data_IF_952564178120
#
_entry.id   IF_952564178120
#
_cell.length_a   1.000
_cell.length_b   1.000
_cell.length_c   1.000
_cell.angle_alpha   90.00
_cell.angle_beta   90.00
_cell.angle_gamma   90.00
#
_symmetry.space_group_name_H-M   'P 1'
#
loop_
_entity.id
_entity.type
_entity.pdbx_description
1 polymer ?
#
# COMPACT_ATOMS: atom_id res chain seq x y z
N UNK A 1 -39.44 29.60 -35.30
CA UNK A 1 -38.79 29.32 -36.32
C UNK A 1 -37.97 27.72 -36.25
N UNK A 2 -38.67 26.88 -36.78
CA UNK A 2 -38.23 25.44 -37.44
C UNK A 2 -37.02 24.93 -36.90
N UNK A 3 -37.11 23.63 -35.80
CA UNK A 3 -37.27 22.58 -36.16
C UNK A 3 -36.69 21.84 -36.86
N UNK A 4 -35.88 20.69 -36.81
CA UNK A 4 -35.45 19.25 -37.74
C UNK A 4 -34.88 18.09 -36.52
N UNK A 5 -35.92 17.76 -36.52
CA UNK A 5 -35.74 15.83 -35.59
C UNK A 5 -34.54 15.22 -36.69
N UNK A 6 -33.80 14.42 -36.16
CA UNK A 6 -33.43 13.27 -36.68
C UNK A 6 -32.89 11.75 -35.80
N UNK A 7 -34.04 11.18 -35.93
CA UNK A 7 -34.47 9.79 -35.75
C UNK A 7 -33.38 9.19 -36.83
N UNK A 8 -32.76 8.14 -36.15
CA UNK A 8 -32.45 7.08 -37.27
C UNK A 8 -32.49 5.72 -36.41
N UNK A 9 -33.08 5.08 -36.71
CA UNK A 9 -33.47 3.60 -36.41
C UNK A 9 -32.60 3.23 -36.94
N UNK A 10 -31.69 2.05 -36.21
CA UNK A 10 -30.77 1.10 -37.18
C UNK A 10 -31.24 -0.65 -36.92
N UNK A 11 -31.46 -1.57 -37.29
CA UNK A 11 -32.30 -2.91 -37.06
C UNK A 11 -31.52 -3.88 -36.36
N UNK A 12 -32.21 -5.12 -35.90
CA UNK A 12 -31.88 -6.13 -34.99
C UNK A 12 -31.09 -7.13 -36.14
N UNK A 13 -30.16 -7.93 -36.24
CA UNK A 13 -29.80 -9.04 -37.01
C UNK A 13 -29.86 -9.95 -35.66
N UNK A 14 -30.73 -10.69 -35.87
CA UNK A 14 -30.86 -12.32 -35.39
C UNK A 14 -29.46 -13.38 -36.08
N UNK A 15 -28.92 -13.73 -35.71
CA UNK A 15 -28.45 -15.36 -35.81
C UNK A 15 -27.21 -15.72 -35.04
N UNK A 16 -26.84 -16.72 -34.85
CA UNK A 16 -26.90 -18.15 -34.76
C UNK A 16 -25.98 -18.93 -34.17
N UNK A 17 -26.28 -19.82 -33.67
CA UNK A 17 -25.67 -20.67 -32.29
C UNK A 17 -24.67 -21.24 -32.79
N UNK A 18 -23.54 -21.64 -32.56
CA UNK A 18 -22.31 -23.03 -31.90
C UNK A 18 -22.40 -23.69 -30.93
N UNK A 19 -23.09 -24.38 -30.55
CA UNK A 19 -22.29 -25.72 -29.25
C UNK A 19 -20.99 -26.13 -29.65
N UNK A 20 -20.36 -26.04 -29.14
CA UNK A 20 -18.80 -26.50 -28.93
C UNK A 20 -18.71 -27.58 -27.72
N UNK A 21 -19.14 -28.61 -27.49
CA UNK A 21 -18.31 -29.74 -26.53
C UNK A 21 -17.76 -30.13 -26.32
N UNK A 22 -16.17 -29.40 -25.32
CA UNK A 22 -15.10 -29.91 -25.07
C UNK A 22 -15.61 -30.67 -24.47
N UNK A 23 -14.44 -31.96 -24.04
CA UNK A 23 -14.49 -33.33 -23.43
C UNK A 23 -13.21 -32.96 -22.05
N UNK A 24 -13.94 -33.50 -20.93
CA UNK A 24 -12.99 -33.52 -19.94
C UNK A 24 -12.07 -34.43 -20.57
N UNK A 25 -10.96 -34.08 -19.93
CA UNK A 25 -9.55 -34.97 -19.53
C UNK A 25 -8.99 -34.98 -18.28
N UNK A 26 -9.89 -35.91 -17.82
CA UNK A 26 -9.30 -36.74 -16.26
C UNK A 26 -7.71 -37.29 -16.52
N UNK A 27 -7.27 -36.22 -16.12
CA UNK A 27 -5.42 -37.28 -16.04
C UNK A 27 -5.06 -37.48 -14.46
N UNK A 28 -5.63 -38.75 -14.48
CA UNK A 28 -5.11 -39.82 -13.77
C UNK A 28 -3.89 -40.08 -13.62
N UNK A 29 -2.76 -39.34 -12.29
CA UNK A 29 -1.60 -39.62 -12.56
C UNK A 29 -1.28 -40.84 -11.83
N UNK A 30 -1.33 -42.03 -12.30
CA UNK A 30 -0.88 -43.45 -11.47
C UNK A 30 0.42 -43.32 -11.02
N UNK A 31 0.67 -43.29 -9.43
CA UNK A 31 2.04 -43.77 -8.89
C UNK A 31 2.41 -45.07 -8.93
N UNK A 32 3.56 -44.93 -9.96
CA UNK A 32 4.22 -46.31 -9.77
C UNK A 32 4.78 -46.43 -8.77
N UNK A 33 4.52 -47.25 -7.25
CA UNK A 33 4.73 -47.75 -6.47
C UNK A 33 5.81 -49.04 -6.99
N UNK A 34 7.66 -48.92 -7.04
CA UNK A 34 8.12 -49.55 -7.38
C UNK A 34 8.76 -50.65 -6.11
N UNK A 35 8.42 -52.06 -5.98
CA UNK A 35 8.67 -52.30 -4.68
C UNK A 35 9.81 -53.24 -5.04
N UNK A 36 11.01 -52.55 -4.84
CA UNK A 36 12.27 -53.74 -4.30
C UNK A 36 12.27 -53.89 -3.16
N UNK A 37 12.09 -55.35 -3.21
CA UNK A 37 12.59 -56.01 -1.74
C UNK A 37 14.02 -55.90 -0.98
N UNK A 38 14.20 -55.06 -0.73
CA UNK A 38 15.85 -55.13 0.20
C UNK A 38 15.57 -55.34 2.07
N UNK A 39 15.68 -56.02 2.80
CA UNK A 39 15.65 -56.19 3.70
C UNK A 39 16.25 -54.51 4.51
N UNK A 40 15.57 -53.42 5.06
CA UNK A 40 15.88 -52.34 5.36
C UNK A 40 15.15 -52.27 7.10
N UNK A 41 15.84 -52.01 8.00
CA UNK A 41 14.83 -51.20 9.45
C UNK A 41 13.73 -50.77 8.75
N UNK A 42 12.20 -50.57 9.74
CA UNK A 42 11.68 -49.24 9.70
C UNK A 42 12.13 -47.98 9.84
N UNK A 43 12.53 -46.93 9.13
CA UNK A 43 12.55 -45.86 9.52
C UNK A 43 11.58 -44.92 9.81
N UNK A 44 11.18 -44.86 11.34
CA UNK A 44 10.23 -44.08 11.70
C UNK A 44 10.32 -42.61 11.28
N UNK A 45 9.47 -42.49 10.11
CA UNK A 45 9.61 -41.12 9.80
C UNK A 45 8.61 -40.28 10.74
N UNK A 46 9.39 -39.57 11.83
CA UNK A 46 8.90 -38.79 12.79
C UNK A 46 8.59 -37.42 11.78
N UNK A 47 7.49 -38.09 11.14
CA UNK A 47 6.34 -36.27 11.37
C UNK A 47 7.26 -34.97 12.22
N UNK A 48 8.01 -34.45 11.83
CA UNK A 48 8.23 -32.90 12.46
C UNK A 48 7.02 -32.04 12.43
N UNK A 49 5.89 -31.81 13.29
CA UNK A 49 5.15 -30.83 13.13
C UNK A 49 6.36 -29.88 13.03
N UNK A 50 6.46 -29.23 11.72
CA UNK A 50 6.78 -27.68 11.64
C UNK A 50 5.89 -26.95 11.85
N UNK A 51 5.50 -27.25 13.26
CA UNK A 51 4.56 -25.97 13.83
C UNK A 51 5.66 -24.90 12.67
N UNK A 52 5.47 -24.00 11.31
CA UNK A 52 5.44 -23.22 11.30
C UNK A 52 5.33 -21.89 12.07
N UNK A 53 6.44 -22.02 12.65
CA UNK A 53 6.41 -20.65 13.95
C UNK A 53 6.10 -19.46 12.69
N UNK A 54 5.09 -18.97 12.98
CA UNK A 54 4.19 -17.60 12.31
C UNK A 54 5.63 -16.67 12.70
N UNK A 55 6.37 -16.21 11.93
CA UNK A 55 7.43 -15.48 12.92
C UNK A 55 6.66 -14.06 13.66
N UNK A 56 6.55 -13.94 14.77
CA UNK A 56 6.41 -13.14 15.78
C UNK A 56 6.88 -11.82 14.94
N UNK A 57 5.55 -10.83 14.89
CA UNK A 57 6.08 -9.49 14.53
C UNK A 57 7.24 -8.99 15.47
N UNK A 58 8.51 -8.67 14.81
CA UNK A 58 9.65 -8.48 15.11
C UNK A 58 9.14 -6.91 15.87
N UNK A 59 8.33 -6.59 16.90
CA UNK A 59 8.65 -5.43 17.68
C UNK A 59 9.52 -4.37 17.29
N UNK A 60 9.21 -3.20 16.03
CA UNK A 60 9.87 -2.56 15.87
C UNK A 60 10.65 -1.34 17.03
N UNK A 61 11.17 -1.26 17.19
CA UNK A 61 11.42 -0.21 18.53
C UNK A 61 11.18 0.83 17.96
N UNK A 62 10.80 1.57 19.01
CA UNK A 62 9.90 2.94 18.55
C UNK A 62 11.41 3.71 18.79
N UNK A 63 11.94 4.73 17.82
CA UNK A 63 12.32 5.69 17.98
C UNK A 63 13.13 6.76 19.13
N UNK A 64 14.43 6.86 19.77
CA UNK A 64 14.66 7.52 20.79
C UNK A 64 14.07 9.12 20.35
N UNK A 65 13.00 9.59 21.42
CA UNK A 65 12.74 10.82 21.38
C UNK A 65 11.21 10.61 20.47
N UNK A 66 10.48 9.82 20.38
CA UNK A 66 9.33 9.70 19.15
C UNK A 66 8.27 8.72 20.12
N UNK A 67 7.20 8.71 20.10
CA UNK A 67 6.12 7.85 20.76
C UNK A 67 5.35 7.69 19.92
N UNK A 68 4.79 5.85 19.74
CA UNK A 68 3.86 5.51 19.15
C UNK A 68 2.88 6.42 18.93
N UNK A 69 1.81 6.47 17.95
CA UNK A 69 0.82 7.52 17.70
C UNK A 69 0.02 6.42 16.66
N UNK A 70 -1.44 5.70 16.59
CA UNK A 70 -2.48 5.05 16.37
C UNK A 70 -3.56 6.11 15.61
N UNK A 71 -3.70 6.31 14.59
CA UNK A 71 -4.52 7.28 13.46
C UNK A 71 -5.89 6.18 12.88
N UNK A 72 -7.27 6.61 13.85
CA UNK A 72 -8.24 6.00 13.69
C UNK A 72 -8.96 7.01 12.71
N UNK A 73 -9.45 7.03 11.52
CA UNK A 73 -10.32 7.84 10.11
C UNK A 73 -11.54 7.86 9.49
N UNK A 74 -11.99 6.84 11.30
CA UNK A 74 -13.95 7.43 11.40
C UNK A 74 -13.94 5.83 10.40
N UNK A 75 -15.52 5.66 10.68
CA UNK A 75 -16.36 4.87 9.94
C UNK A 75 -16.02 4.64 8.76
N UNK A 76 -15.90 5.68 7.91
CA UNK A 76 -15.52 5.51 6.66
C UNK A 76 -14.44 4.87 5.75
N UNK A 77 -13.25 4.19 7.09
CA UNK A 77 -12.32 3.84 6.84
C UNK A 77 -11.78 2.66 8.16
N UNK A 78 -11.98 1.77 7.90
CA UNK A 78 -11.67 0.70 9.06
C UNK A 78 -9.60 0.24 9.38
N UNK A 79 -9.20 0.60 8.44
CA UNK A 79 -7.86 0.63 8.22
C UNK A 79 -7.01 1.55 9.37
N UNK A 80 -6.87 1.25 10.16
CA UNK A 80 -5.98 1.53 11.54
C UNK A 80 -4.29 2.15 10.47
N UNK A 81 -3.84 3.33 11.18
CA UNK A 81 -2.89 3.87 10.96
C UNK A 81 -1.55 4.01 11.74
N UNK A 82 -0.68 3.15 12.18
CA UNK A 82 -0.03 3.54 13.37
C UNK A 82 1.94 3.77 12.94
N UNK A 83 2.45 4.61 13.47
CA UNK A 83 3.48 5.02 13.34
C UNK A 83 4.45 5.37 14.40
N UNK A 84 5.31 5.70 14.50
CA UNK A 84 6.08 6.59 15.43
C UNK A 84 6.35 7.88 15.07
N UNK A 85 5.99 9.17 16.11
CA UNK A 85 5.85 10.58 15.70
C UNK A 85 7.31 10.93 16.85
N UNK A 86 7.30 12.32 16.64
CA UNK A 86 8.27 12.77 17.74
C UNK A 86 7.00 13.81 18.89
N UNK A 87 7.39 13.51 19.69
CA UNK A 87 6.55 14.19 20.59
C UNK A 87 6.32 15.64 20.86
N UNK A 88 7.44 16.56 19.74
CA UNK A 88 7.09 17.68 19.67
C UNK A 88 6.17 18.20 18.80
N UNK A 89 5.79 17.33 17.95
CA UNK A 89 4.40 17.37 16.96
C UNK A 89 2.94 17.64 17.02
N UNK A 90 3.08 17.50 18.43
CA UNK A 90 1.96 17.97 20.12
C UNK A 90 0.30 16.89 19.17
N UNK A 91 -0.89 17.15 19.25
CA UNK A 91 -1.75 16.27 18.77
C UNK A 91 -2.03 16.86 17.01
N UNK A 92 -2.48 16.07 16.37
CA UNK A 92 -2.84 16.24 14.85
C UNK A 92 -4.64 16.82 15.24
N UNK A 93 -4.96 16.95 14.16
CA UNK A 93 -6.36 17.70 13.65
C UNK A 93 -6.59 16.86 12.28
N UNK A 94 -8.09 16.87 12.10
CA UNK A 94 -8.56 15.86 11.33
C UNK A 94 -10.21 15.89 10.96
N UNK A 95 -10.60 14.67 10.26
CA UNK A 95 -12.04 14.83 9.93
C UNK A 95 -11.81 13.22 9.17
N UNK A 96 -13.19 12.85 9.22
CA UNK A 96 -13.08 11.21 8.80
C UNK A 96 -12.37 11.28 7.31
N UNK A 97 -11.47 9.89 7.09
CA UNK A 97 -10.99 9.52 5.98
C UNK A 97 -9.52 11.05 6.21
N UNK A 98 -9.22 11.54 7.13
CA UNK A 98 -8.15 12.13 7.41
C UNK A 98 -7.39 12.72 8.69
N UNK A 99 -6.46 12.86 8.22
CA UNK A 99 -5.36 13.45 9.92
C UNK A 99 -4.22 14.12 9.50
N UNK A 100 -4.38 15.42 9.89
CA UNK A 100 -2.82 15.97 9.94
C UNK A 100 -2.53 16.65 11.36
N UNK A 101 -0.45 15.98 11.22
CA UNK A 101 0.18 17.02 12.10
C UNK A 101 1.05 17.98 11.41
N UNK A 102 1.01 18.99 11.69
CA UNK A 102 1.71 19.98 11.25
C UNK A 102 3.21 20.25 12.89
N UNK A 103 4.16 21.45 12.13
CA UNK A 103 4.74 21.58 13.05
C UNK A 103 5.51 23.15 12.45
N UNK A 104 4.50 24.04 12.78
CA UNK A 104 5.07 25.24 12.13
C UNK A 104 4.59 25.54 10.50
N UNK A 105 5.11 25.97 9.79
CA UNK A 105 4.50 26.28 8.58
C UNK A 105 5.26 25.42 7.47
N UNK A 106 6.24 24.87 8.03
CA UNK A 106 7.57 23.79 6.44
C UNK A 106 7.22 22.38 7.37
N UNK A 107 6.61 21.55 8.01
CA UNK A 107 6.54 20.42 8.08
C UNK A 107 5.06 19.84 8.53
N UNK A 108 4.83 18.82 7.28
CA UNK A 108 3.66 18.52 7.46
C UNK A 108 3.86 16.89 7.56
N UNK A 109 2.71 16.06 8.23
CA UNK A 109 2.36 14.63 8.07
C UNK A 109 0.95 14.41 7.92
N UNK A 110 0.68 14.00 6.47
CA UNK A 110 -0.67 13.42 6.34
C UNK A 110 -1.61 12.29 5.84
N UNK A 111 -2.34 11.99 6.99
CA UNK A 111 -2.84 10.32 7.05
C UNK A 111 -4.08 10.74 6.39
N UNK A 112 -4.02 9.34 5.00
CA UNK A 112 -5.39 9.71 4.60
C UNK A 112 -6.15 8.00 4.48
N UNK A 113 -7.29 7.77 4.52
CA UNK A 113 -7.90 6.82 4.01
C UNK A 113 -9.18 6.89 3.39
N UNK A 114 -9.35 6.32 2.28
CA UNK A 114 -10.71 6.70 1.61
C UNK A 114 -11.08 5.37 0.81
N UNK A 115 -12.29 4.67 0.50
CA UNK A 115 -12.86 3.73 -0.26
C UNK A 115 -12.72 3.89 -1.47
N UNK A 116 -11.15 3.22 -2.47
CA UNK A 116 -11.38 3.03 -3.94
C UNK A 116 -12.58 2.33 -4.62
N UNK A 117 -12.58 3.38 -5.77
CA UNK A 117 -13.67 2.65 -6.78
C UNK A 117 -13.16 1.75 -7.74
N UNK A 118 -11.92 0.77 -7.82
CA UNK A 118 -11.11 0.38 -8.68
C UNK A 118 -11.33 -0.98 -8.06
N UNK A 119 -10.67 -2.45 -8.75
CA UNK A 119 -10.64 -3.41 -7.90
C UNK A 119 -10.00 -4.38 -7.50
N UNK A 120 -8.50 -3.76 -8.21
CA UNK A 120 -7.15 -4.24 -7.83
C UNK A 120 -6.62 -3.28 -6.35
N UNK A 121 -5.64 -4.00 -5.40
CA UNK A 121 -4.91 -2.96 -4.54
C UNK A 121 -3.31 -2.71 -5.28
N UNK A 122 -3.17 -3.69 -6.34
CA UNK A 122 -2.09 -2.47 -7.11
C UNK A 122 -2.38 -1.77 -7.48
N UNK A 123 -3.49 -1.44 -8.27
CA UNK A 123 -4.08 -0.43 -8.81
C UNK A 123 -3.65 0.99 -8.03
N UNK A 124 -4.10 0.93 -7.08
CA UNK A 124 -3.79 2.30 -6.03
C UNK A 124 -2.28 2.82 -5.58
N UNK A 125 -1.18 2.09 -5.72
CA UNK A 125 -0.12 1.58 -5.67
C UNK A 125 0.78 2.30 -6.88
N UNK A 126 -0.21 2.10 -8.34
CA UNK A 126 0.06 2.44 -9.67
C UNK A 126 0.11 3.83 -9.43
N UNK A 127 -1.26 4.13 -9.50
CA UNK A 127 -1.51 5.59 -9.79
C UNK A 127 -1.24 5.94 -8.72
N UNK A 128 -0.62 6.07 -7.14
CA UNK A 128 0.34 7.11 -6.54
C UNK A 128 1.64 7.06 -6.94
N UNK A 129 2.23 6.07 -7.74
CA UNK A 129 3.43 6.43 -7.69
C UNK A 129 3.96 7.08 -9.86
N UNK A 130 2.44 7.51 -10.34
CA UNK A 130 1.91 7.66 -11.46
C UNK A 130 2.41 9.14 -11.44
N UNK A 131 1.27 9.44 -10.08
CA UNK A 131 1.18 10.99 -10.17
C UNK A 131 1.80 11.42 -9.24
N UNK A 132 2.49 10.91 -7.81
CA UNK A 132 3.21 11.62 -7.04
C UNK A 132 4.46 12.65 -7.21
N UNK A 133 5.32 12.09 -8.50
CA UNK A 133 6.35 13.05 -8.88
C UNK A 133 6.20 13.09 -10.27
N UNK A 134 4.99 13.69 -10.70
CA UNK A 134 4.71 13.75 -11.74
C UNK A 134 5.07 15.16 -12.79
N UNK A 135 5.16 16.08 -11.74
CA UNK A 135 5.42 17.49 -12.07
C UNK A 135 7.13 17.81 -12.34
N UNK A 136 7.35 18.87 -13.17
CA UNK A 136 8.98 18.94 -13.18
C UNK A 136 9.70 19.56 -12.32
N UNK A 137 10.92 18.49 -12.16
CA UNK A 137 12.04 18.64 -10.97
C UNK A 137 11.74 17.63 -9.79
N UNK A 138 10.63 17.33 -9.68
CA UNK A 138 10.29 16.11 -8.78
C UNK A 138 10.92 14.57 -9.20
N UNK A 139 11.09 14.22 -8.46
CA UNK A 139 12.55 12.30 -8.59
C UNK A 139 11.94 11.40 -7.25
N UNK A 140 12.01 10.89 -7.70
CA UNK A 140 12.03 9.04 -6.42
C UNK A 140 13.30 9.38 -6.09
N UNK A 141 14.01 9.31 -4.87
CA UNK A 141 15.21 8.90 -4.49
C UNK A 141 15.36 7.13 -4.49
N UNK A 142 14.53 7.03 -3.47
CA UNK A 142 14.67 4.83 -3.16
C UNK A 142 12.88 5.08 -3.11
N UNK A 143 12.69 3.84 -3.17
CA UNK A 143 10.88 2.90 -3.12
C UNK A 143 11.54 1.87 -3.00
N UNK A 144 10.22 1.09 -2.74
CA UNK A 144 10.41 -0.42 -2.46
C UNK A 144 8.34 -0.38 -2.77
N UNK A 145 8.44 -1.79 -3.82
CA UNK A 145 7.02 -2.23 -3.38
C UNK A 145 6.86 -3.53 -3.22
N UNK A 146 5.70 -4.00 -2.13
CA UNK A 146 6.04 -4.74 -1.23
C UNK A 146 4.50 -5.57 -1.14
N UNK A 147 4.15 -6.82 -0.96
CA UNK A 147 2.93 -7.22 -0.51
C UNK A 147 2.17 -7.10 1.34
N UNK A 148 1.02 -6.89 1.59
CA UNK A 148 0.15 -6.45 3.04
C UNK A 148 -0.04 -7.64 2.39
N UNK A 149 -0.88 -8.42 3.96
CA UNK A 149 -2.54 -8.77 4.17
C UNK A 149 -3.18 -8.08 3.89
N UNK A 150 -4.01 -8.83 2.76
CA UNK A 150 -4.82 -7.99 2.03
C UNK A 150 -4.47 -7.08 1.21
N UNK A 151 -3.63 -6.74 1.02
CA UNK A 151 -3.46 -5.64 -0.25
C UNK A 151 -1.64 -5.40 -0.52
N UNK A 152 -1.56 -4.19 -1.20
CA UNK A 152 0.10 -4.00 -2.02
C UNK A 152 0.39 -2.90 -1.52
N UNK A 153 1.46 -2.55 -0.80
CA UNK A 153 2.04 -1.32 -0.87
C UNK A 153 3.28 -0.67 -1.73
N UNK A 154 3.62 0.59 -1.26
CA UNK A 154 4.23 1.12 -2.11
C UNK A 154 5.11 2.59 -1.20
N UNK A 155 6.66 1.85 -0.71
CA UNK A 155 6.99 3.13 0.60
C UNK A 155 8.00 4.08 -0.38
N UNK A 156 8.30 5.29 -0.14
CA UNK A 156 9.10 6.01 -1.10
C UNK A 156 9.72 7.08 -0.56
N UNK A 157 10.66 7.45 -0.69
CA UNK A 157 11.93 8.65 -0.22
C UNK A 157 11.87 9.44 -1.93
N UNK A 158 11.60 10.70 -1.90
CA UNK A 158 11.30 11.71 -2.89
C UNK A 158 11.48 12.86 -2.85
N UNK A 159 11.79 13.65 -3.72
CA UNK A 159 11.95 14.90 -4.37
C UNK A 159 10.84 15.76 -5.11
N UNK A 160 10.04 16.47 -4.44
CA UNK A 160 8.97 17.21 -5.01
C UNK A 160 9.50 18.62 -5.08
N UNK A 161 8.97 18.81 -6.61
CA UNK A 161 9.42 20.54 -7.44
C UNK A 161 8.42 21.44 -7.10
N UNK A 162 9.09 22.53 -7.09
CA UNK A 162 8.00 23.52 -6.51
C UNK A 162 6.68 23.53 -7.00
N UNK A 163 6.30 22.87 -8.18
CA UNK A 163 5.12 23.05 -9.00
C UNK A 163 4.05 21.72 -8.37
N UNK A 164 4.43 20.81 -7.66
CA UNK A 164 3.97 19.93 -6.88
C UNK A 164 2.80 20.21 -5.81
N UNK A 165 1.63 19.97 -6.20
CA UNK A 165 0.35 20.55 -4.68
C UNK A 165 1.09 19.96 -3.35
N UNK A 166 1.64 18.90 -3.18
CA UNK A 166 2.28 18.75 -1.76
C UNK A 166 3.29 19.57 -1.49
N UNK A 167 3.75 20.02 -2.36
CA UNK A 167 5.03 20.81 -2.38
C UNK A 167 4.96 22.09 -1.23
N UNK A 168 6.10 22.38 -0.22
CA UNK A 168 5.57 23.16 1.16
C UNK A 168 5.91 24.62 0.26
N UNK A 169 4.74 25.51 0.34
CA UNK A 169 5.16 26.96 -0.08
C UNK A 169 5.93 27.37 -1.23
N UNK A 170 5.45 25.93 -2.33
CA UNK A 170 5.71 26.14 -3.88
C UNK A 170 7.29 26.34 -4.01
N UNK A 171 7.98 25.36 -2.89
CA UNK A 171 9.48 25.04 -2.72
C UNK A 171 10.03 23.54 -3.48
N UNK A 172 10.82 23.31 -3.62
CA UNK A 172 11.04 22.01 -3.55
C UNK A 172 11.41 21.38 -2.23
N UNK A 173 10.97 20.76 -2.33
CA UNK A 173 10.38 19.69 -0.82
C UNK A 173 11.05 18.00 -0.89
N UNK A 174 11.16 17.55 0.33
CA UNK A 174 11.23 15.95 0.55
C UNK A 174 9.98 15.49 1.07
N UNK A 175 9.67 14.66 0.37
CA UNK A 175 8.86 13.24 0.88
C UNK A 175 9.20 12.20 1.46
N UNK A 176 8.32 11.82 2.54
CA UNK A 176 8.75 10.10 2.86
C UNK A 176 7.06 9.79 2.96
N UNK A 177 7.11 8.95 2.28
CA UNK A 177 5.52 8.11 1.65
C UNK A 177 5.49 7.04 1.98
N UNK A 178 4.63 6.26 2.52
CA UNK A 178 3.72 5.20 2.46
C UNK A 178 2.47 5.04 2.26
N UNK A 179 1.80 4.52 1.22
CA UNK A 179 0.63 4.13 0.20
C UNK A 179 0.17 2.56 0.18
N UNK A 180 -0.80 2.34 0.22
CA UNK A 180 -1.58 0.99 0.22
C UNK A 180 -2.79 1.19 -0.65
N UNK A 181 -2.70 -0.12 -1.20
CA UNK A 181 -4.33 -0.91 -1.56
C UNK A 181 -4.24 -1.67 -0.76
N UNK A 182 -5.67 -1.75 0.43
CA UNK A 182 -6.07 -2.80 1.07
C UNK A 182 -7.26 -3.04 1.46
N UNK A 183 -7.70 -4.20 1.47
CA UNK A 183 -8.91 -4.96 0.81
C UNK A 183 -9.27 -5.14 2.36
N UNK A 184 -10.26 -4.86 2.71
CA UNK A 184 -11.04 -4.81 4.41
C UNK A 184 -12.64 -4.71 3.96
N UNK A 185 -12.84 -6.36 4.63
CA UNK A 185 -14.11 -6.62 4.29
C UNK A 185 -15.42 -6.61 2.61
N UNK A 186 -14.33 -6.81 1.85
CA UNK A 186 -14.59 -6.96 0.06
C UNK A 186 -14.96 -5.68 -0.69
N UNK A 187 -13.96 -4.80 0.71
CA UNK A 187 -14.81 -3.03 0.01
C UNK A 187 -12.40 -2.92 0.04
N UNK A 188 -12.18 -2.02 -1.37
CA UNK A 188 -10.72 -1.79 -1.29
C UNK A 188 -10.68 -0.67 -0.85
N UNK A 189 -10.04 0.18 -0.21
CA UNK A 189 -9.21 1.26 0.33
C UNK A 189 -7.73 1.84 -0.18
N UNK A 190 -7.80 3.08 -0.48
CA UNK A 190 -6.12 3.54 -0.30
C UNK A 190 -5.91 4.33 0.98
N UNK A 191 -5.04 3.73 1.79
CA UNK A 191 -4.69 4.40 2.71
C UNK A 191 -2.96 4.72 2.53
N UNK A 192 -2.68 6.07 3.16
CA UNK A 192 -1.54 6.60 3.29
C UNK A 192 -1.10 7.66 4.51
N UNK A 193 0.27 7.08 4.44
CA UNK A 193 1.21 8.42 5.17
C UNK A 193 2.16 8.80 4.27
N UNK A 194 2.26 10.50 4.21
CA UNK A 194 2.66 10.99 3.65
C UNK A 194 3.37 12.30 4.57
N UNK A 195 4.74 12.84 4.51
CA UNK A 195 5.45 13.20 5.69
C UNK A 195 6.66 14.33 4.42
N UNK A 196 6.15 15.88 4.73
CA UNK A 196 6.56 16.77 3.63
C UNK A 196 7.17 17.70 4.50
N UNK A 197 8.60 18.10 3.96
CA UNK A 197 8.87 19.52 4.32
C UNK A 197 10.28 20.23 3.42
N UNK A 198 10.43 21.55 3.25
CA UNK A 198 11.48 22.18 2.68
C UNK A 198 12.57 20.94 2.22
N UNK A 199 13.09 21.00 1.45
CA UNK A 199 14.30 20.20 0.92
C UNK A 199 15.84 20.68 1.88
N UNK A 200 15.53 22.03 2.24
CA UNK A 200 17.29 22.65 3.02
C UNK A 200 16.53 22.20 4.69
N UNK A 201 15.38 21.06 4.92
CA UNK A 201 15.36 21.51 5.76
C UNK A 201 16.11 20.07 6.55
N UNK A 202 17.32 19.87 6.80
CA UNK A 202 17.67 18.35 6.82
C UNK A 202 17.29 18.12 8.62
N UNK A 203 16.65 18.30 9.77
CA UNK A 203 16.65 18.03 10.54
C UNK A 203 15.05 17.00 10.74
N UNK A 204 14.15 17.72 9.73
CA UNK A 204 12.92 17.50 9.46
C UNK A 204 13.02 16.23 8.15
N UNK A 205 14.34 15.65 7.43
CA UNK A 205 14.30 14.66 7.20
C UNK A 205 15.01 13.98 7.24
N UNK A 206 15.62 13.71 8.64
CA UNK A 206 16.24 13.04 9.50
C UNK A 206 15.46 12.12 10.53
N UNK A 207 14.37 13.22 10.89
CA UNK A 207 13.45 12.67 11.60
C UNK A 207 12.50 11.95 10.59
N UNK A 208 11.93 12.31 9.64
CA UNK A 208 11.02 11.37 8.47
C UNK A 208 11.93 9.92 8.50
N UNK A 209 13.16 10.26 8.16
CA UNK A 209 13.76 8.41 7.65
C UNK A 209 13.56 7.65 8.86
N UNK A 210 13.41 8.33 10.36
CA UNK A 210 13.37 7.58 11.20
C UNK A 210 11.86 6.93 11.40
N UNK A 211 11.04 7.61 11.14
CA UNK A 211 9.41 7.13 10.95
C UNK A 211 9.11 6.51 10.28
N UNK A 212 9.46 7.22 8.76
CA UNK A 212 8.71 6.08 8.12
C UNK A 212 9.18 4.82 8.02
N UNK A 213 10.09 3.85 8.52
CA UNK A 213 10.62 2.69 8.96
C UNK A 213 9.45 2.14 10.13
N UNK A 214 8.71 2.92 10.70
CA UNK A 214 7.52 2.77 12.13
C UNK A 214 6.02 2.48 11.31
N UNK A 215 6.21 2.68 9.77
CA UNK A 215 4.64 3.05 9.47
C UNK A 215 4.38 1.60 9.20
N UNK A 216 2.95 1.47 10.07
CA UNK A 216 1.73 0.34 9.86
C UNK A 216 0.80 0.13 9.32
N UNK A 217 0.17 -0.29 8.66
CA UNK A 217 -1.50 -0.41 7.91
C UNK A 217 -1.78 -1.81 8.08
N UNK A 218 -3.12 -1.47 9.14
CA UNK A 218 -4.12 -2.31 9.75
C UNK A 218 -3.08 -3.46 10.70
N UNK A 219 -1.65 -2.93 11.62
CA UNK A 219 -1.22 -3.39 12.32
C UNK A 219 0.15 -4.36 11.33
N UNK A 220 -0.25 -4.10 10.53
CA UNK A 220 1.16 -4.95 9.78
C UNK A 220 2.26 -3.63 8.88
N UNK A 221 3.45 -3.78 9.63
CA UNK A 221 4.81 -3.19 9.44
C UNK A 221 4.67 -3.34 7.85
N UNK A 222 5.55 -2.22 7.05
CA UNK A 222 5.91 -1.71 5.78
C UNK A 222 7.37 -2.09 6.12
N UNK A 223 7.77 -2.68 4.28
CA UNK A 223 9.20 -2.43 4.43
C UNK A 223 9.69 -1.02 4.01
N UNK A 224 10.21 -0.75 4.69
CA UNK A 224 10.64 0.97 4.18
C UNK A 224 11.91 0.86 2.90
N UNK A 225 11.85 1.90 2.35
CA UNK A 225 13.01 2.04 1.13
C UNK A 225 14.71 1.53 1.04
N UNK A 226 14.92 1.09 0.30
CA UNK A 226 16.44 0.44 0.66
C UNK A 226 17.14 2.29 1.41
N UNK A 227 18.08 1.98 2.51
CA UNK A 227 18.49 2.97 3.01
C UNK A 227 18.12 3.79 4.28
N UNK A 228 16.92 3.31 4.12
CA UNK A 228 16.08 3.75 5.90
C UNK A 228 15.42 2.43 6.61
N UNK A 229 16.40 1.83 7.02
CA UNK A 229 16.64 0.58 7.99
C UNK A 229 17.04 0.64 9.29
#
# INVERSE_FOLDING_TARGET
>A
MTTTEGLLMIPRLLLGGMLSLSLFVTGCSALRVSTSEQNSKPVEVGLRDSAQATPEPTEKAIPDGMEEVAVTLGEECPISVEFAIDRRWGDGVGYSGYWLYSNGDARLISVNCYAWGGTQPQDVTDEAMDVTFSESGSRVVSEKVGETPGGVFWTVQGVLGPSEVRSIASTESVLYGAVAGIRDDGRLYKVSVEMVAKSDDAEAAAVYAQMLPTVRFAGNALTPPPGLN
#
